data_IF_212315673374
#
_entry.id   IF_212315673374
#
_cell.length_a   1.000
_cell.length_b   1.000
_cell.length_c   1.000
_cell.angle_alpha   90.00
_cell.angle_beta   90.00
_cell.angle_gamma   90.00
#
_symmetry.space_group_name_H-M   'P 1'
#
loop_
_entity.id
_entity.type
_entity.pdbx_description
1 polymer ?
#
# COMPACT_ATOMS: atom_id res chain seq x y z
N UNK A 1 3.69 -27.76 -0.36
CA UNK A 1 2.68 -25.67 -0.52
C UNK A 1 2.79 -25.49 0.79
N UNK A 2 3.10 -24.04 0.95
CA UNK A 2 2.82 -23.72 2.41
C UNK A 2 1.59 -23.04 3.04
N UNK A 3 1.78 -22.59 3.78
CA UNK A 3 0.50 -22.26 4.78
C UNK A 3 -0.30 -21.52 4.12
N UNK A 4 0.16 -19.93 3.41
CA UNK A 4 -1.04 -19.46 2.87
C UNK A 4 -1.34 -19.93 1.47
N UNK A 5 -0.87 -20.93 0.77
CA UNK A 5 -1.41 -21.49 -0.26
C UNK A 5 -2.44 -22.31 -0.03
N UNK A 6 -1.83 -23.45 1.34
CA UNK A 6 -3.17 -24.10 1.93
C UNK A 6 -4.69 -23.43 2.61
N UNK A 7 -4.75 -22.11 2.87
CA UNK A 7 -5.54 -21.16 3.21
C UNK A 7 -6.68 -21.20 1.96
N UNK A 8 -5.80 -20.21 1.21
CA UNK A 8 -5.95 -20.01 -0.23
C UNK A 8 -6.68 -20.57 -0.62
N UNK A 9 -6.11 -22.11 -0.85
CA UNK A 9 -7.10 -23.48 -1.49
C UNK A 9 -8.35 -23.69 -0.96
N UNK A 10 -8.66 -23.41 0.41
CA UNK A 10 -9.51 -23.73 1.39
C UNK A 10 -10.79 -22.56 1.10
N UNK A 11 -10.15 -20.83 0.90
CA UNK A 11 -11.01 -20.33 1.09
C UNK A 11 -11.35 -19.63 -0.26
N UNK A 12 -10.65 -20.32 -1.53
CA UNK A 12 -11.46 -20.18 -3.05
C UNK A 12 -12.28 -20.75 -3.34
N UNK A 13 -12.78 -22.06 -2.43
CA UNK A 13 -13.64 -23.04 -2.77
C UNK A 13 -15.17 -22.15 -2.32
N UNK A 14 -14.99 -21.05 -1.08
CA UNK A 14 -16.48 -20.58 -0.41
C UNK A 14 -16.57 -19.82 -1.52
N UNK A 15 -15.58 -19.25 -2.76
CA UNK A 15 -16.25 -17.85 -3.73
C UNK A 15 -16.64 -18.76 -4.84
N UNK A 16 -17.81 -18.27 -5.98
CA UNK A 16 -17.53 -18.35 -7.31
C UNK A 16 -16.45 -18.08 -7.87
N UNK A 17 -16.57 -19.32 -8.99
CA UNK A 17 -15.43 -19.43 -9.71
C UNK A 17 -15.29 -18.53 -10.53
N UNK A 18 -16.04 -17.58 -10.85
CA UNK A 18 -15.57 -16.36 -11.86
C UNK A 18 -14.41 -14.83 -10.87
N UNK A 19 -14.98 -15.14 -9.15
CA UNK A 19 -14.49 -14.49 -8.41
C UNK A 19 -13.10 -15.10 -8.13
N UNK A 20 -12.84 -16.50 -7.77
CA UNK A 20 -11.80 -16.98 -8.01
C UNK A 20 -10.50 -16.53 -8.50
N UNK A 21 -11.27 -16.55 -9.88
CA UNK A 21 -9.99 -16.20 -11.63
C UNK A 21 -9.84 -14.48 -11.32
N UNK A 22 -11.04 -13.85 -11.09
CA UNK A 22 -11.09 -12.39 -10.95
C UNK A 22 -9.34 -12.17 -9.68
N UNK A 23 -9.46 -12.77 -8.73
CA UNK A 23 -8.36 -12.80 -7.56
C UNK A 23 -7.42 -12.93 -7.99
N UNK A 24 -6.75 -13.94 -8.65
CA UNK A 24 -5.46 -14.47 -9.34
C UNK A 24 -5.24 -13.67 -10.35
N UNK A 25 -6.41 -12.75 -11.35
CA UNK A 25 -5.61 -12.30 -11.93
C UNK A 25 -5.27 -10.80 -12.03
N UNK A 26 -6.19 -10.34 -10.47
CA UNK A 26 -5.71 -9.02 -9.81
C UNK A 26 -4.48 -8.94 -9.21
N UNK A 27 -4.55 -10.00 -8.51
CA UNK A 27 -2.68 -10.39 -8.05
C UNK A 27 -1.52 -10.28 -8.84
N UNK A 28 -1.90 -11.23 -9.82
CA UNK A 28 -0.70 -11.34 -10.81
C UNK A 28 -0.60 -9.82 -11.34
N UNK A 29 -1.41 -9.02 -11.28
CA UNK A 29 -1.29 -7.37 -12.06
C UNK A 29 -0.49 -6.60 -11.19
N UNK A 30 -0.28 -6.64 -10.02
CA UNK A 30 0.57 -5.99 -8.96
C UNK A 30 1.92 -6.14 -9.05
N UNK A 31 1.97 -5.30 -8.44
CA UNK A 31 4.26 -5.14 -8.61
C UNK A 31 4.30 -4.55 -7.06
N UNK A 32 5.28 -5.03 -6.76
CA UNK A 32 6.14 -5.05 -5.37
C UNK A 32 7.51 -4.06 -5.56
N UNK A 33 7.72 -3.71 -6.79
CA UNK A 33 8.88 -2.92 -7.66
C UNK A 33 9.03 -1.51 -7.13
N UNK A 34 7.69 -1.20 -7.23
CA UNK A 34 7.55 0.12 -6.53
C UNK A 34 6.74 0.20 -5.52
N UNK A 35 7.13 1.05 -4.26
CA UNK A 35 6.06 1.15 -3.46
C UNK A 35 5.88 2.64 -3.08
N UNK A 36 4.45 3.13 -2.88
CA UNK A 36 4.64 4.81 -2.41
C UNK A 36 4.55 4.58 -0.82
N UNK A 37 5.35 5.43 -0.42
CA UNK A 37 5.30 6.12 1.09
C UNK A 37 4.70 7.32 0.85
N UNK A 38 3.72 7.59 1.99
CA UNK A 38 2.74 8.94 2.66
C UNK A 38 3.23 9.06 3.42
N UNK A 39 3.70 10.33 4.24
CA UNK A 39 3.84 11.00 5.52
C UNK A 39 2.84 12.00 5.77
N UNK A 40 2.18 11.74 7.64
CA UNK A 40 1.79 12.66 8.07
C UNK A 40 0.77 13.72 7.06
N UNK A 41 -0.28 12.49 6.48
CA UNK A 41 -1.10 13.36 5.99
C UNK A 41 -2.47 13.55 6.49
N UNK A 42 -2.52 15.13 6.79
CA UNK A 42 -3.84 15.45 7.43
C UNK A 42 -5.20 14.79 6.64
N UNK A 43 -5.70 15.33 5.30
CA UNK A 43 -7.21 15.06 5.05
C UNK A 43 -6.74 13.39 4.44
N UNK A 44 -8.21 12.89 5.05
CA UNK A 44 -8.32 11.48 4.60
C UNK A 44 -8.44 11.46 3.37
N UNK A 45 -8.98 12.70 2.80
CA UNK A 45 -9.11 12.71 0.96
C UNK A 45 -8.08 12.27 0.58
N UNK A 46 -6.42 13.02 0.88
CA UNK A 46 -5.63 13.04 -0.29
C UNK A 46 -4.71 11.57 0.17
N UNK A 47 -5.26 10.79 1.60
CA UNK A 47 -4.48 9.29 1.52
C UNK A 47 -5.80 8.65 0.91
N UNK A 48 -6.84 8.53 0.40
CA UNK A 48 -8.01 7.85 -0.29
C UNK A 48 -7.84 8.29 -1.29
N UNK A 49 -7.35 8.83 -1.98
CA UNK A 49 -6.81 9.59 -3.87
C UNK A 49 -5.24 8.91 -3.91
N UNK A 50 -4.36 8.91 -3.34
CA UNK A 50 -3.24 7.91 -3.02
C UNK A 50 -3.18 6.43 -3.61
N UNK A 51 -4.21 5.95 -2.31
CA UNK A 51 -4.29 4.43 -2.39
C UNK A 51 -5.12 4.52 -3.03
N UNK A 52 -6.47 5.05 -4.07
CA UNK A 52 -6.81 5.13 -5.26
C UNK A 52 -5.87 4.43 -6.39
N UNK A 53 -5.24 5.37 -6.61
CA UNK A 53 -3.84 5.79 -7.56
C UNK A 53 -3.35 4.73 -7.63
N UNK A 54 -2.57 4.26 -6.47
CA UNK A 54 -1.95 3.18 -5.89
C UNK A 54 -2.27 1.58 -6.82
N UNK A 55 -4.05 1.45 -6.75
CA UNK A 55 -4.46 0.30 -6.84
C UNK A 55 -4.85 0.19 -8.27
N UNK A 56 -5.17 1.44 -9.30
CA UNK A 56 -5.10 2.15 -10.40
C UNK A 56 -3.54 1.19 -11.47
N UNK A 57 -2.53 1.39 -10.22
CA UNK A 57 -1.17 1.00 -11.12
C UNK A 57 -0.73 -0.04 -10.79
N UNK A 58 -1.05 -0.62 -10.34
CA UNK A 58 -1.38 -1.82 -10.00
C UNK A 58 0.36 -2.16 -8.76
N UNK A 59 -0.08 -1.02 -8.24
CA UNK A 59 1.09 -1.04 -6.57
C UNK A 59 0.73 -2.10 -5.59
N UNK A 60 1.30 -2.66 -5.26
CA UNK A 60 1.11 -3.48 -4.42
C UNK A 60 0.78 -3.31 -2.37
N UNK A 61 1.66 -2.03 -2.47
CA UNK A 61 2.19 -1.79 -0.94
C UNK A 61 2.26 -0.49 -1.33
N UNK A 62 1.81 0.46 0.13
CA UNK A 62 1.51 1.53 0.69
C UNK A 62 1.80 1.14 1.84
N UNK A 63 2.87 2.50 1.64
CA UNK A 63 3.53 3.07 3.34
C UNK A 63 3.16 4.07 3.80
N UNK A 64 2.67 3.85 5.25
CA UNK A 64 1.88 5.28 5.86
C UNK A 64 2.94 5.73 7.22
N UNK A 65 3.46 6.64 6.98
CA UNK A 65 4.13 7.21 8.44
C UNK A 65 3.04 8.32 8.92
N UNK A 66 3.37 7.81 10.35
CA UNK A 66 2.34 8.28 11.10
C UNK A 66 2.96 8.82 12.53
N UNK A 67 2.85 10.58 12.09
CA UNK A 67 3.75 11.20 12.94
C UNK A 67 2.45 11.49 13.89
N UNK A 68 1.73 12.75 13.49
CA UNK A 68 1.08 13.63 13.93
C UNK A 68 -0.55 13.56 13.97
N UNK A 69 -0.70 13.08 12.29
CA UNK A 69 -2.08 12.65 12.13
C UNK A 69 -2.08 11.02 11.56
N UNK A 70 -2.85 10.55 11.81
CA UNK A 70 -3.44 9.10 11.66
C UNK A 70 -3.92 8.93 10.43
N UNK A 71 -3.63 8.21 9.49
CA UNK A 71 -3.93 7.77 8.28
C UNK A 71 -6.34 7.12 8.15
N UNK A 72 -6.45 8.12 7.69
CA UNK A 72 -8.22 8.10 7.38
C UNK A 72 -8.21 7.69 6.00
N UNK A 73 -9.00 6.82 6.05
CA UNK A 73 -9.46 6.30 4.51
C UNK A 73 -11.06 7.13 3.79
N UNK A 74 -11.03 7.55 2.93
CA UNK A 74 -12.76 8.11 2.66
C UNK A 74 -13.10 6.78 1.80
N UNK A 75 -14.02 5.72 2.30
CA UNK A 75 -14.41 4.84 1.14
C UNK A 75 -15.09 4.78 0.32
N UNK A 76 -15.83 5.97 -0.02
CA UNK A 76 -16.70 6.85 -0.74
C UNK A 76 -15.84 7.27 -2.32
N UNK A 77 -14.37 7.67 -2.00
CA UNK A 77 -13.37 8.17 -2.98
C UNK A 77 -12.14 6.79 -3.04
N UNK A 78 -12.06 6.45 -2.13
CA UNK A 78 -11.36 5.37 -2.13
C UNK A 78 -11.58 3.77 -3.61
N UNK A 79 -12.87 3.81 -3.40
CA UNK A 79 -13.88 3.00 -4.27
C UNK A 79 -13.38 1.09 -3.97
N UNK A 80 -13.10 0.60 -2.85
CA UNK A 80 -12.55 -0.38 -2.78
C UNK A 80 -11.28 -0.89 -2.88
N UNK A 81 -10.46 0.43 -3.56
CA UNK A 81 -8.61 0.40 -3.50
C UNK A 81 -8.56 -0.21 -2.29
N UNK A 82 -8.42 -0.02 -0.80
CA UNK A 82 -8.32 -0.63 -0.13
C UNK A 82 -8.38 -2.22 0.10
N UNK A 83 -9.20 -2.76 -0.91
CA UNK A 83 -9.23 -4.44 -0.37
C UNK A 83 -7.88 -4.87 -1.57
N UNK A 84 -7.07 -4.53 -2.16
CA UNK A 84 -6.39 -4.75 -3.47
C UNK A 84 -4.74 -4.76 -3.08
N UNK A 85 -4.34 -3.09 -2.55
CA UNK A 85 -3.19 -2.65 -1.48
C UNK A 85 -3.03 -2.49 -0.07
N UNK A 86 -1.78 -3.55 -0.01
CA UNK A 86 -1.58 -3.84 1.36
C UNK A 86 -0.75 -2.52 2.13
N UNK A 87 -1.37 -1.95 3.09
CA UNK A 87 -1.44 -0.62 3.63
C UNK A 87 -0.42 -1.64 4.91
N UNK A 88 0.83 -0.68 5.13
CA UNK A 88 1.57 -0.76 6.24
C UNK A 88 2.45 0.87 6.95
N UNK A 89 1.25 0.53 8.28
CA UNK A 89 1.62 1.51 8.99
C UNK A 89 2.93 1.56 9.93
N UNK A 90 3.29 2.84 9.84
CA UNK A 90 4.49 2.94 10.86
C UNK A 90 4.46 4.79 12.07
N UNK A 91 4.35 3.97 13.34
CA UNK A 91 3.72 4.80 14.32
C UNK A 91 4.90 4.65 15.02
N UNK A 92 5.89 3.69 15.11
CA UNK A 92 6.75 3.29 16.30
C UNK A 92 7.88 4.18 16.48
N UNK A 93 8.46 4.43 18.03
CA UNK A 93 9.93 4.88 17.47
C UNK A 93 9.96 6.43 17.83
N UNK A 94 10.94 7.23 17.78
CA UNK A 94 11.21 8.96 18.23
C UNK A 94 10.97 9.23 16.84
N UNK A 95 11.36 8.07 15.75
CA UNK A 95 11.36 9.41 14.50
C UNK A 95 10.39 7.82 13.52
N UNK A 96 9.52 7.87 13.34
CA UNK A 96 8.99 6.84 12.56
C UNK A 96 9.00 7.06 10.90
N UNK A 97 9.49 8.13 10.76
CA UNK A 97 9.68 8.27 9.33
C UNK A 97 11.58 7.88 8.92
N UNK A 98 12.25 8.15 9.93
CA UNK A 98 13.54 7.52 10.19
C UNK A 98 13.66 5.89 9.73
N UNK A 99 12.80 5.32 10.43
CA UNK A 99 12.35 4.11 10.69
C UNK A 99 11.69 3.41 9.73
N UNK A 100 11.20 4.05 8.73
CA UNK A 100 10.32 3.75 7.99
C UNK A 100 11.30 3.87 6.22
N UNK A 101 12.22 4.54 6.56
CA UNK A 101 13.03 5.07 5.51
C UNK A 101 14.55 3.51 5.60
N UNK A 102 15.06 3.40 6.75
CA UNK A 102 15.56 2.45 6.78
C UNK A 102 15.30 0.89 6.40
N UNK A 103 14.07 0.83 7.28
CA UNK A 103 13.71 -0.57 6.85
C UNK A 103 13.72 -0.60 5.20
N UNK A 104 13.14 0.06 4.43
CA UNK A 104 12.76 -0.22 3.17
C UNK A 104 14.47 0.10 2.28
N UNK A 105 15.38 0.52 2.77
CA UNK A 105 16.41 1.06 1.87
C UNK A 105 17.21 -0.57 2.56
N UNK A 106 16.75 -1.23 3.66
CA UNK A 106 17.15 -2.85 3.91
C UNK A 106 17.08 -4.06 3.25
N UNK A 107 15.80 -3.69 2.68
CA UNK A 107 14.59 -4.30 1.84
C UNK A 107 15.46 -4.17 0.67
N UNK A 108 16.35 -3.32 0.36
CA UNK A 108 16.86 -2.90 -1.16
C UNK A 108 16.09 -2.13 -2.06
N UNK A 109 15.53 -0.69 -1.44
CA UNK A 109 14.82 0.31 -1.98
C UNK A 109 15.45 1.10 -2.21
N UNK A 110 15.61 1.79 -3.27
CA UNK A 110 16.26 3.52 -3.64
C UNK A 110 15.05 4.25 -2.96
N UNK A 111 15.16 4.90 -2.30
CA UNK A 111 14.35 6.33 -1.77
C UNK A 111 14.32 7.08 -2.87
N UNK A 112 13.37 7.99 -3.45
CA UNK A 112 13.04 8.93 -4.09
C UNK A 112 12.16 9.57 -3.69
N UNK A 113 12.24 11.20 -3.00
CA UNK A 113 11.60 12.38 -2.22
C UNK A 113 10.92 13.23 -3.43
N UNK A 114 9.81 13.50 -3.40
CA UNK A 114 9.07 14.29 -4.20
C UNK A 114 9.28 15.66 -3.09
N UNK A 115 9.39 16.86 -3.68
CA UNK A 115 9.42 18.24 -3.22
C UNK A 115 9.30 19.29 -4.05
N UNK A 116 8.46 20.72 -3.46
CA UNK A 116 8.00 21.25 -4.94
C UNK A 116 9.52 22.35 -4.50
N UNK A 117 10.04 22.12 -3.40
CA UNK A 117 11.28 23.22 -3.20
C UNK A 117 12.83 22.87 -3.62
N UNK A 118 12.68 22.17 -4.85
CA UNK A 118 14.26 21.96 -4.93
C UNK A 118 14.02 21.99 -6.87
N UNK A 119 15.08 22.89 -7.10
CA UNK A 119 15.38 22.66 -8.48
C UNK A 119 16.45 21.35 -9.41
N UNK A 120 16.31 20.52 -8.25
CA UNK A 120 17.35 19.57 -8.83
C UNK A 120 16.57 18.41 -9.20
N UNK A 121 16.64 17.60 -10.02
CA UNK A 121 15.65 16.34 -10.88
C UNK A 121 16.59 15.56 -10.79
#
# INVERSE_FOLDING_TARGET
MNLDEKVYSELVQLVSEHKGELFDEIAAQRTDYINVVIENLYKEHNASAVLRTCDCYGIKKLHVIENENQYKVNRDIALGAGKWVDVETHTLGKSPTLECIKTLKQRGYKIIATTPHTDEF
#
